data_IF_939781341499
#
_entry.id   IF_939781341499
#
_cell.length_a   1.000
_cell.length_b   1.000
_cell.length_c   1.000
_cell.angle_alpha   90.00
_cell.angle_beta   90.00
_cell.angle_gamma   90.00
#
_symmetry.space_group_name_H-M   'P 1'
#
loop_
_entity.id
_entity.type
_entity.pdbx_description
1 polymer ?
#
# COMPACT_ATOMS: atom_id res chain seq x y z
N UNK A 1 -32.06 -30.23 -32.35
CA UNK A 1 -30.88 -29.06 -31.86
C UNK A 1 -31.19 -27.94 -31.82
N UNK A 2 -32.61 -27.27 -32.28
CA UNK A 2 -33.12 -26.09 -32.21
C UNK A 2 -33.39 -25.83 -30.53
N UNK A 3 -34.48 -26.97 -30.06
CA UNK A 3 -35.46 -26.82 -28.98
C UNK A 3 -34.33 -26.54 -27.54
N UNK A 4 -33.09 -27.41 -27.94
CA UNK A 4 -31.52 -27.24 -26.64
C UNK A 4 -31.05 -25.76 -27.18
N UNK A 5 -30.85 -24.88 -27.77
CA UNK A 5 -29.90 -23.53 -27.89
C UNK A 5 -31.59 -23.10 -27.51
N UNK A 6 -32.51 -23.10 -27.43
CA UNK A 6 -33.51 -21.89 -26.98
C UNK A 6 -33.40 -22.12 -25.17
N UNK A 7 -33.27 -23.55 -25.08
CA UNK A 7 -33.41 -24.07 -23.08
C UNK A 7 -32.05 -23.20 -22.84
N UNK A 8 -30.76 -23.28 -23.48
CA UNK A 8 -29.19 -22.82 -22.82
C UNK A 8 -29.74 -21.28 -22.77
N UNK A 9 -30.61 -20.18 -23.98
CA UNK A 9 -30.90 -19.29 -24.27
C UNK A 9 -31.43 -18.69 -22.43
N UNK A 10 -33.03 -19.74 -22.73
CA UNK A 10 -33.23 -18.86 -21.30
C UNK A 10 -32.66 -19.24 -19.70
N UNK A 11 -31.77 -20.18 -20.09
CA UNK A 11 -31.18 -20.57 -18.88
C UNK A 11 -29.78 -19.56 -18.28
N UNK A 12 -29.40 -19.02 -19.71
CA UNK A 12 -28.57 -17.98 -19.49
C UNK A 12 -29.04 -16.42 -19.09
N UNK A 13 -30.14 -16.43 -19.83
CA UNK A 13 -30.88 -14.77 -19.06
C UNK A 13 -31.38 -15.10 -17.81
N UNK A 14 -32.35 -16.17 -17.58
CA UNK A 14 -32.33 -16.29 -15.90
C UNK A 14 -31.12 -16.26 -15.30
N UNK A 15 -29.83 -16.70 -15.31
CA UNK A 15 -29.11 -16.41 -14.69
C UNK A 15 -28.65 -14.70 -14.83
N UNK A 16 -28.63 -14.22 -15.76
CA UNK A 16 -28.10 -12.99 -16.00
C UNK A 16 -29.02 -11.82 -14.83
N UNK A 17 -30.72 -12.67 -14.98
CA UNK A 17 -31.60 -11.48 -14.23
C UNK A 17 -31.22 -11.87 -13.21
N UNK A 18 -30.90 -12.95 -12.31
CA UNK A 18 -30.46 -13.26 -11.19
C UNK A 18 -29.34 -12.65 -10.89
N UNK A 19 -28.04 -12.49 -11.51
CA UNK A 19 -27.50 -11.85 -11.04
C UNK A 19 -27.29 -10.44 -10.93
N UNK A 20 -28.01 -10.00 -11.95
CA UNK A 20 -28.71 -8.26 -11.72
C UNK A 20 -29.67 -7.95 -10.31
N UNK A 21 -30.30 -9.00 -10.06
CA UNK A 21 -31.07 -8.48 -9.23
C UNK A 21 -29.90 -9.35 -7.46
N UNK A 22 -29.36 -9.55 -7.28
CA UNK A 22 -28.53 -10.03 -6.40
C UNK A 22 -27.67 -8.40 -6.14
N UNK A 23 -26.91 -7.93 -7.30
CA UNK A 23 -26.13 -6.80 -7.44
C UNK A 23 -26.90 -5.36 -7.25
N UNK A 24 -28.22 -5.28 -7.50
CA UNK A 24 -29.62 -4.40 -6.69
C UNK A 24 -29.69 -4.64 -5.35
N UNK A 25 -29.65 -5.47 -4.97
CA UNK A 25 -29.62 -5.74 -3.69
C UNK A 25 -28.53 -5.31 -2.56
N UNK A 26 -27.08 -6.36 -3.21
CA UNK A 26 -25.47 -6.03 -2.67
C UNK A 26 -25.64 -4.07 -2.84
N UNK A 27 -26.36 -3.61 -3.94
CA UNK A 27 -26.06 -1.63 -3.64
C UNK A 27 -27.06 -1.05 -2.68
N UNK A 28 -28.22 -2.15 -2.69
CA UNK A 28 -29.38 -1.18 -1.58
C UNK A 28 -28.35 -1.50 -0.30
N UNK A 29 -28.02 -2.92 -0.06
CA UNK A 29 -27.23 -3.17 1.60
C UNK A 29 -25.97 -1.94 1.90
N UNK A 30 -25.15 -1.57 0.68
CA UNK A 30 -24.35 -1.30 0.73
C UNK A 30 -24.35 0.62 1.08
N UNK A 31 -25.53 0.99 0.58
CA UNK A 31 -26.44 2.15 0.68
C UNK A 31 -26.77 2.44 2.27
N UNK A 32 -27.68 1.17 2.87
CA UNK A 32 -27.81 1.57 3.72
C UNK A 32 -26.83 1.68 4.84
N UNK A 33 -25.51 0.75 4.62
CA UNK A 33 -24.71 0.44 5.54
C UNK A 33 -23.86 2.07 5.43
N UNK A 34 -23.74 3.08 4.72
CA UNK A 34 -23.32 4.44 4.03
C UNK A 34 -23.93 5.22 5.27
N UNK A 35 -25.33 4.96 4.93
CA UNK A 35 -26.28 5.91 5.48
C UNK A 35 -25.90 5.57 6.95
N UNK A 36 -25.79 4.44 7.64
CA UNK A 36 -26.05 4.30 8.82
C UNK A 36 -24.46 5.06 9.50
N UNK A 37 -23.50 4.65 8.74
CA UNK A 37 -21.94 5.18 9.41
C UNK A 37 -22.39 6.83 9.45
N UNK A 38 -23.00 7.48 8.74
CA UNK A 38 -23.05 9.21 8.81
C UNK A 38 -23.25 9.17 10.06
N UNK A 39 -24.40 8.94 10.57
CA UNK A 39 -24.80 9.50 12.25
C UNK A 39 -23.46 8.26 12.81
N UNK A 40 -22.58 7.42 12.50
CA UNK A 40 -21.77 6.97 13.36
C UNK A 40 -20.84 7.64 13.87
N UNK A 41 -20.60 8.35 12.30
CA UNK A 41 -19.44 9.88 12.47
C UNK A 41 -19.70 10.99 13.85
N UNK A 42 -21.03 11.18 13.81
CA UNK A 42 -21.54 12.11 14.97
C UNK A 42 -20.73 11.81 16.36
N UNK A 43 -20.79 10.22 17.02
CA UNK A 43 -21.06 10.07 17.79
C UNK A 43 -19.06 9.96 18.35
N UNK A 44 -18.59 9.47 17.81
CA UNK A 44 -16.83 8.75 17.53
C UNK A 44 -16.15 10.11 16.78
N UNK A 45 -15.51 10.38 17.73
CA UNK A 45 -13.88 11.14 17.02
C UNK A 45 -13.07 10.32 15.89
N UNK A 46 -12.48 10.77 14.60
CA UNK A 46 -12.10 10.20 14.13
C UNK A 46 -10.22 10.37 14.91
N UNK A 47 -8.93 9.29 14.15
CA UNK A 47 -8.16 9.42 14.52
C UNK A 47 -7.61 10.98 14.10
N UNK A 48 -6.51 11.59 15.14
CA UNK A 48 -5.82 12.47 14.15
C UNK A 48 -4.59 11.80 13.47
N UNK A 49 -4.68 12.59 12.22
CA UNK A 49 -4.06 12.05 11.15
C UNK A 49 -3.05 13.38 10.41
N UNK A 50 -1.70 13.41 10.54
CA UNK A 50 -0.76 14.29 10.32
C UNK A 50 -1.34 14.34 8.64
N UNK A 51 -1.30 15.46 7.41
CA UNK A 51 -0.64 15.75 6.18
C UNK A 51 0.07 15.07 5.48
N UNK A 52 -0.15 14.54 4.10
CA UNK A 52 1.33 14.47 3.65
C UNK A 52 2.25 15.10 3.62
N UNK A 53 2.28 16.21 3.87
CA UNK A 53 3.23 17.66 3.76
C UNK A 53 3.91 17.55 4.81
N UNK A 54 3.21 17.70 6.30
CA UNK A 54 3.82 16.83 7.28
C UNK A 54 4.25 15.79 7.18
N UNK A 55 4.16 14.75 7.29
CA UNK A 55 4.49 13.28 7.24
C UNK A 55 5.80 13.00 6.48
N UNK A 56 5.91 13.72 5.51
CA UNK A 56 7.26 13.91 3.95
C UNK A 56 8.36 14.79 5.65
N UNK A 57 7.81 16.07 5.81
CA UNK A 57 8.61 16.72 6.21
C UNK A 57 9.68 16.25 7.18
N UNK A 58 8.30 15.76 8.44
CA UNK A 58 8.79 14.62 9.77
C UNK A 58 9.90 13.45 8.90
N UNK A 59 10.21 12.77 8.09
CA UNK A 59 10.63 11.81 7.36
C UNK A 59 11.77 12.42 7.68
N UNK A 60 12.07 13.34 6.51
CA UNK A 60 13.31 13.83 6.07
C UNK A 60 13.66 14.71 7.13
N UNK A 61 13.26 14.96 7.73
CA UNK A 61 14.11 16.20 8.84
C UNK A 61 14.42 15.44 10.23
N UNK A 62 13.58 14.22 11.03
CA UNK A 62 14.26 13.31 11.71
C UNK A 62 14.62 11.85 11.33
N UNK A 63 14.65 11.81 9.91
CA UNK A 63 15.35 10.66 9.00
C UNK A 63 14.29 9.66 10.04
N UNK A 64 13.10 9.65 10.24
CA UNK A 64 12.37 8.47 10.53
C UNK A 64 11.88 7.72 9.94
N UNK A 65 11.79 6.16 10.69
CA UNK A 65 11.48 4.96 9.86
C UNK A 65 9.59 5.50 10.08
N UNK A 66 9.22 4.45 9.06
CA UNK A 66 7.59 4.44 8.73
C UNK A 66 7.08 2.92 8.24
N UNK A 67 6.10 2.86 9.34
CA UNK A 67 5.40 1.61 8.85
C UNK A 67 3.86 2.14 8.71
N UNK A 68 3.48 1.82 7.02
CA UNK A 68 2.31 1.89 6.30
C UNK A 68 1.31 1.06 6.58
N UNK A 69 -0.29 1.55 7.06
CA UNK A 69 -1.16 0.64 6.91
C UNK A 69 -2.58 1.15 5.80
N UNK A 70 -3.13 0.38 5.60
CA UNK A 70 -4.27 0.52 4.92
C UNK A 70 -4.98 -0.25 4.98
N UNK A 71 -6.47 -0.90 3.96
CA UNK A 71 -7.34 -1.90 4.25
C UNK A 71 -6.44 -3.28 4.35
N UNK A 72 -5.39 -3.31 3.60
CA UNK A 72 -4.91 -4.78 3.52
C UNK A 72 -4.54 -5.37 5.09
N UNK A 73 -3.61 -4.43 5.73
CA UNK A 73 -2.95 -4.77 7.09
C UNK A 73 -4.05 -4.42 8.22
N UNK A 74 -4.88 -3.44 7.89
CA UNK A 74 -6.74 -3.78 8.91
C UNK A 74 -7.01 -5.29 8.58
N UNK A 75 -7.42 -6.21 7.63
CA UNK A 75 -7.69 -7.10 7.10
C UNK A 75 -6.89 -8.04 7.68
N UNK A 76 -5.80 -7.99 7.53
CA UNK A 76 -5.08 -9.35 8.66
C UNK A 76 -4.60 -9.05 9.73
N UNK A 77 -4.54 -7.34 10.44
CA UNK A 77 -4.91 -7.67 11.98
C UNK A 77 -6.22 -8.72 12.26
N UNK A 78 -7.22 -8.76 11.13
CA UNK A 78 -8.00 -9.24 11.51
C UNK A 78 -8.27 -10.41 11.34
N UNK A 79 -7.32 -11.84 10.76
CA UNK A 79 -7.20 -12.93 10.27
C UNK A 79 -7.75 -12.88 8.92
N UNK A 80 -8.00 -12.00 8.38
CA UNK A 80 -8.50 -11.70 6.85
C UNK A 80 -7.70 -12.20 5.88
N UNK A 81 -7.32 -12.65 4.87
CA UNK A 81 -6.52 -12.61 4.02
C UNK A 81 -6.52 -12.24 2.76
N UNK A 82 -5.52 -11.28 2.55
CA UNK A 82 -5.70 -10.42 1.24
C UNK A 82 -4.79 -11.03 -0.19
N UNK A 83 -5.25 -10.34 -1.29
CA UNK A 83 -5.13 -11.23 -2.30
C UNK A 83 -3.03 -12.07 -2.64
N UNK A 84 -2.30 -10.91 -2.46
CA UNK A 84 -1.36 -11.39 -2.14
C UNK A 84 -0.61 -11.57 -1.08
N UNK A 85 -1.36 -11.68 0.17
CA UNK A 85 -0.44 -12.42 1.39
C UNK A 85 -1.75 -12.84 2.47
N UNK A 86 -1.40 -14.07 2.67
CA UNK A 86 -2.34 -15.09 3.60
C UNK A 86 -2.53 -14.64 4.74
N UNK A 87 -3.50 -14.57 5.66
CA UNK A 87 -3.37 -14.44 7.52
C UNK A 87 -2.34 -15.21 7.38
N UNK A 88 -2.03 -14.88 8.83
CA UNK A 88 -1.10 -15.74 9.89
C UNK A 88 -1.05 -14.67 11.33
N UNK A 89 -1.02 -15.65 12.06
CA UNK A 89 -1.28 -15.35 13.39
C UNK A 89 -0.64 -14.33 14.31
N UNK A 90 1.16 -14.58 13.57
CA UNK A 90 2.36 -13.68 14.55
C UNK A 90 2.21 -12.81 13.34
N UNK A 91 1.95 -12.64 12.21
CA UNK A 91 1.25 -11.28 11.38
C UNK A 91 0.56 -10.63 12.37
N UNK A 92 -0.73 -10.73 12.18
CA UNK A 92 -1.27 -10.40 12.94
C UNK A 92 -1.07 -9.57 13.97
N UNK A 93 -0.52 -9.86 15.41
CA UNK A 93 -0.70 -10.28 16.71
C UNK A 93 0.74 -8.29 16.02
N UNK A 94 1.76 -9.10 15.53
CA UNK A 94 2.45 -8.09 14.84
C UNK A 94 2.49 -6.77 14.47
N UNK A 95 1.86 -6.71 13.32
CA UNK A 95 0.60 -5.57 12.71
C UNK A 95 -0.01 -4.85 13.87
N UNK A 96 -0.74 -5.60 15.03
CA UNK A 96 -1.44 -4.59 16.21
C UNK A 96 -0.33 -3.84 17.23
N UNK A 97 0.45 -4.81 17.66
CA UNK A 97 1.47 -4.55 18.66
C UNK A 97 2.08 -2.77 17.53
N UNK A 98 2.73 -2.96 16.59
CA UNK A 98 2.88 -2.04 15.38
C UNK A 98 2.41 -0.79 15.59
N UNK A 99 0.78 -0.73 15.43
CA UNK A 99 0.27 -0.21 15.39
C UNK A 99 0.08 0.97 16.42
N UNK A 100 0.12 0.23 17.60
CA UNK A 100 -0.23 0.83 19.09
C UNK A 100 1.45 1.84 19.56
N UNK A 101 2.55 0.96 18.92
CA UNK A 101 3.25 2.16 19.12
C UNK A 101 3.80 3.16 18.90
N UNK A 102 4.75 4.08 19.69
CA UNK A 102 4.72 5.31 20.41
C UNK A 102 5.97 6.29 20.17
N UNK A 103 6.90 5.22 19.40
CA UNK A 103 8.32 5.53 19.13
C UNK A 103 8.37 7.21 18.58
N UNK A 104 8.83 8.31 19.10
CA UNK A 104 9.26 9.44 18.01
C UNK A 104 9.71 9.57 16.42
N UNK A 105 10.94 8.47 16.39
CA UNK A 105 11.50 8.49 14.63
C UNK A 105 10.95 7.43 14.22
N UNK A 106 9.86 6.89 14.76
CA UNK A 106 8.93 5.57 14.15
C UNK A 106 7.10 5.51 13.97
N UNK A 107 7.13 6.09 12.53
CA UNK A 107 5.96 7.32 11.97
C UNK A 107 5.05 5.13 11.44
N UNK A 108 3.87 5.43 12.39
CA UNK A 108 2.50 4.84 12.10
C UNK A 108 1.54 5.24 10.99
N UNK A 109 1.43 5.36 9.78
CA UNK A 109 0.77 5.69 9.21
C UNK A 109 -0.30 5.16 8.87
N UNK A 110 -1.19 6.00 8.66
CA UNK A 110 -3.45 5.57 8.57
C UNK A 110 -3.52 5.86 7.45
N UNK A 111 -4.14 5.48 6.60
CA UNK A 111 -5.08 5.79 5.49
C UNK A 111 -6.06 7.64 5.98
N UNK A 112 -6.00 8.55 5.30
CA UNK A 112 -6.77 9.63 5.63
C UNK A 112 -7.89 9.67 5.50
N UNK A 113 -8.90 8.83 5.71
CA UNK A 113 -10.19 8.32 5.25
C UNK A 113 -11.52 8.33 6.57
N UNK A 114 -11.46 8.78 7.43
CA UNK A 114 -12.20 8.53 8.08
C UNK A 114 -13.59 10.35 7.98
N UNK A 115 -12.69 10.93 8.02
CA UNK A 115 -13.99 12.68 7.56
C UNK A 115 -13.97 12.64 6.58
N UNK A 116 -13.19 13.39 5.71
CA UNK A 116 -13.93 13.80 4.63
C UNK A 116 -13.25 13.33 3.05
N UNK A 117 -14.02 12.49 2.19
CA UNK A 117 -13.95 11.90 1.18
C UNK A 117 -13.76 12.54 0.05
N UNK A 118 -13.95 13.83 0.14
CA UNK A 118 -14.16 15.32 -1.25
C UNK A 118 -13.14 14.95 -2.04
N UNK A 119 -12.36 14.90 -1.54
CA UNK A 119 -10.39 15.01 -2.00
C UNK A 119 -10.22 13.72 -2.72
N UNK A 120 -11.04 13.30 -2.80
CA UNK A 120 -10.77 11.64 -3.47
C UNK A 120 -11.29 11.50 -5.10
N UNK A 121 -10.60 10.99 -5.92
CA UNK A 121 -11.64 10.67 -7.25
C UNK A 121 -12.69 9.28 -6.81
N UNK A 122 -13.22 9.22 -7.49
CA UNK A 122 -14.36 8.73 -7.53
C UNK A 122 -14.46 7.44 -7.08
N UNK A 123 -14.19 6.22 -7.72
CA UNK A 123 -13.37 4.97 -7.57
C UNK A 123 -12.69 4.94 -5.97
N UNK A 124 -11.61 5.54 -5.63
CA UNK A 124 -11.32 5.80 -4.36
C UNK A 124 -12.03 6.11 -3.42
N UNK A 125 -12.66 6.79 -3.36
CA UNK A 125 -13.97 7.29 -2.92
C UNK A 125 -15.19 6.67 -2.25
N UNK A 126 -15.54 5.35 -3.54
CA UNK A 126 -16.46 4.97 -3.06
C UNK A 126 -15.80 3.88 -2.38
N UNK A 127 -14.90 3.14 -2.63
CA UNK A 127 -13.96 1.93 -1.96
C UNK A 127 -14.08 2.72 -0.41
N UNK A 128 -13.80 3.61 -0.35
CA UNK A 128 -13.08 3.90 1.15
C UNK A 128 -14.38 4.40 1.76
N UNK A 129 -15.41 5.42 1.00
CA UNK A 129 -17.02 5.12 1.47
C UNK A 129 -17.53 3.94 2.18
N UNK A 130 -17.63 2.77 1.73
CA UNK A 130 -17.91 1.54 1.99
C UNK A 130 -17.33 1.02 2.57
N UNK A 131 -16.00 1.16 2.68
CA UNK A 131 -14.71 -0.05 3.61
C UNK A 131 -14.89 1.09 5.25
N UNK A 132 -15.07 2.31 5.08
CA UNK A 132 -15.01 2.74 6.91
C UNK A 132 -16.46 2.40 7.24
N UNK A 133 -17.72 2.62 6.25
CA UNK A 133 -18.90 2.35 6.76
C UNK A 133 -19.02 1.10 7.41
N UNK A 134 -18.35 -0.30 7.14
CA UNK A 134 -18.19 -1.28 7.55
C UNK A 134 -17.31 -1.58 8.41
N UNK A 135 -16.35 -0.65 8.81
CA UNK A 135 -15.23 -1.05 9.76
C UNK A 135 -14.78 0.10 10.33
N UNK A 136 -15.39 1.26 10.58
CA UNK A 136 -15.04 2.52 11.64
C UNK A 136 -14.87 1.84 12.80
N UNK A 137 -15.78 1.50 13.48
CA UNK A 137 -15.88 1.23 14.70
C UNK A 137 -15.29 0.29 15.23
N UNK A 138 -14.48 -0.79 14.46
CA UNK A 138 -13.03 -2.02 14.68
C UNK A 138 -11.96 -1.12 14.16
N UNK A 139 -11.89 0.01 13.50
CA UNK A 139 -10.54 0.75 13.29
C UNK A 139 -10.31 1.44 15.02
N UNK A 140 -11.17 2.11 15.29
CA UNK A 140 -11.53 3.01 16.41
C UNK A 140 -11.53 1.76 17.53
N UNK A 141 -11.54 0.88 17.44
CA UNK A 141 -10.92 -0.33 18.80
C UNK A 141 -9.17 -0.03 18.76
N UNK A 142 -9.03 -0.68 17.63
CA UNK A 142 -7.59 -1.43 17.50
C UNK A 142 -7.04 0.54 17.45
N UNK A 143 -7.23 1.33 17.89
CA UNK A 143 -6.28 2.54 17.65
C UNK A 143 -6.36 3.06 18.61
N UNK A 144 -4.95 3.48 19.59
CA UNK A 144 -4.61 4.48 20.35
C UNK A 144 -5.69 5.97 20.48
N UNK A 145 -6.55 5.61 21.49
CA UNK A 145 -6.87 7.13 21.94
C UNK A 145 -5.91 8.17 21.79
N UNK A 146 -5.81 9.41 21.73
CA UNK A 146 -5.77 10.48 21.74
C UNK A 146 -3.78 10.37 20.88
N UNK A 147 -3.57 9.46 20.59
CA UNK A 147 -2.22 9.24 19.31
C UNK A 147 -1.87 9.68 17.96
N UNK A 148 -0.87 10.63 17.73
CA UNK A 148 -1.20 11.30 16.38
C UNK A 148 -0.89 10.36 15.48
N UNK A 149 -1.26 9.90 14.27
CA UNK A 149 -0.76 8.82 13.08
C UNK A 149 -0.26 9.78 12.66
N UNK A 150 0.40 9.49 11.05
CA UNK A 150 0.71 9.90 10.01
C UNK A 150 -0.10 9.46 9.01
N UNK A 151 0.61 9.95 7.42
CA UNK A 151 -0.45 10.37 6.51
C UNK A 151 0.19 8.40 5.70
N UNK A 152 -0.31 7.63 5.27
CA UNK A 152 0.10 6.75 4.55
C UNK A 152 0.07 6.57 3.15
N UNK A 153 -0.54 8.10 2.78
CA UNK A 153 -0.76 7.99 1.20
C UNK A 153 0.33 8.68 1.00
N UNK A 154 1.51 8.74 1.25
CA UNK A 154 2.84 9.27 1.17
C UNK A 154 3.69 9.33 -0.17
N UNK A 155 2.71 7.85 -0.42
CA UNK A 155 3.88 7.04 -1.20
C UNK A 155 2.56 6.55 -2.20
N UNK A 156 1.15 7.04 -1.88
CA UNK A 156 0.17 7.08 -2.93
C UNK A 156 -1.20 8.02 -3.04
N UNK A 157 -0.03 9.50 -3.86
CA UNK A 157 -0.92 10.45 -3.46
C UNK A 157 -1.42 10.98 -5.25
N UNK A 158 -0.97 10.21 -6.31
CA UNK A 158 -1.48 10.28 -7.40
C UNK A 158 -2.65 9.91 -7.96
N UNK A 159 -2.94 8.29 -8.31
CA UNK A 159 -4.24 8.09 -8.09
C UNK A 159 -5.42 8.20 -7.50
N UNK A 160 -5.24 8.24 -6.15
CA UNK A 160 -6.70 8.65 -5.46
C UNK A 160 -6.67 9.74 -4.98
N UNK A 161 -5.99 10.63 -5.50
CA UNK A 161 -6.87 12.10 -5.12
C UNK A 161 -7.13 12.40 -6.39
N UNK A 162 -8.65 13.57 -6.53
CA UNK A 162 -8.67 14.60 -7.40
C UNK A 162 -8.16 15.51 -7.85
N UNK A 163 -7.45 16.41 -7.29
CA UNK A 163 -6.66 17.11 -7.38
C UNK A 163 -4.96 16.91 -7.55
N UNK A 164 -4.65 17.23 -8.81
CA UNK A 164 -2.74 16.70 -8.78
C UNK A 164 -2.22 17.45 -8.76
N UNK A 165 -2.43 18.81 -8.36
CA UNK A 165 -1.93 19.99 -8.56
C UNK A 165 -0.15 19.52 -7.34
N UNK A 166 -0.86 19.38 -6.19
CA UNK A 166 0.40 18.83 -5.14
C UNK A 166 1.16 17.76 -5.63
N UNK A 167 0.63 17.01 -6.55
CA UNK A 167 1.29 15.65 -7.05
C UNK A 167 2.98 15.69 -6.85
N UNK A 168 2.80 16.84 -7.99
CA UNK A 168 4.97 17.33 -8.28
C UNK A 168 5.61 17.61 -7.40
N UNK A 169 4.88 18.39 -6.26
CA UNK A 169 5.40 18.90 -5.16
C UNK A 169 6.27 17.75 -3.92
N UNK A 170 5.19 16.70 -3.62
CA UNK A 170 5.21 15.52 -3.29
C UNK A 170 6.07 14.87 -3.79
N UNK A 171 6.35 14.64 -5.08
CA UNK A 171 7.39 13.73 -5.36
C UNK A 171 8.83 14.49 -5.61
N UNK A 172 8.85 15.38 -5.49
CA UNK A 172 9.84 16.11 -4.91
C UNK A 172 10.71 15.92 -3.34
N UNK A 173 9.51 15.78 -2.43
CA UNK A 173 10.03 16.01 -1.06
C UNK A 173 10.24 13.95 -1.00
N UNK A 174 9.22 13.33 -1.26
CA UNK A 174 10.14 11.99 -1.29
C UNK A 174 11.44 12.09 -2.26
N UNK A 175 11.66 12.40 -2.74
CA UNK A 175 13.49 12.16 -3.63
C UNK A 175 14.18 12.58 -2.65
N UNK A 176 13.73 13.75 -1.71
CA UNK A 176 14.56 14.39 -0.85
C UNK A 176 14.95 13.59 0.32
N UNK A 177 14.15 12.48 0.73
CA UNK A 177 14.44 11.53 1.21
C UNK A 177 15.49 10.41 1.02
N UNK A 178 15.56 10.37 0.03
CA UNK A 178 17.08 9.52 -0.25
C UNK A 178 18.16 10.10 -1.30
N UNK A 179 18.52 11.42 -1.40
CA UNK A 179 18.73 12.33 -2.09
C UNK A 179 20.63 11.99 -1.60
N UNK A 180 21.16 11.92 -2.35
CA UNK A 180 22.94 11.60 -1.91
C UNK A 180 23.34 10.75 -1.09
N UNK A 181 22.09 9.50 -0.99
CA UNK A 181 22.13 8.29 0.28
C UNK A 181 22.48 6.96 -0.49
N UNK A 182 23.55 6.58 0.03
CA UNK A 182 23.32 4.81 -0.44
C UNK A 182 22.23 4.11 0.42
N UNK A 183 21.30 3.47 -0.71
CA UNK A 183 19.83 2.85 -0.55
C UNK A 183 19.74 1.30 -0.62
N UNK A 184 19.28 0.69 0.22
CA UNK A 184 18.63 -0.47 -0.24
C UNK A 184 17.37 -1.23 -0.35
N UNK A 185 16.74 -1.02 -1.67
CA UNK A 185 16.04 -1.70 -2.12
C UNK A 185 15.17 -3.02 -1.89
N UNK A 186 14.34 -3.71 -0.59
CA UNK A 186 13.66 -4.39 -0.75
C UNK A 186 12.42 -4.83 -1.07
N UNK A 187 12.45 -5.31 -2.41
CA UNK A 187 11.18 -5.35 -3.41
C UNK A 187 10.80 -6.69 -3.82
N UNK A 188 9.76 -6.86 -4.24
CA UNK A 188 8.84 -8.18 -4.85
C UNK A 188 10.09 -8.17 -6.46
N UNK A 189 10.27 -9.31 -6.56
CA UNK A 189 11.52 -9.69 -8.26
C UNK A 189 10.55 -8.94 -8.88
N UNK A 190 9.47 -8.79 -9.39
CA UNK A 190 8.85 -8.12 -10.43
C UNK A 190 8.24 -7.15 -10.02
N UNK A 191 8.89 -6.29 -8.98
CA UNK A 191 8.42 -5.05 -8.55
C UNK A 191 9.26 -3.74 -9.52
N UNK A 192 10.29 -4.27 -9.44
CA UNK A 192 11.36 -3.50 -10.26
C UNK A 192 11.32 -1.81 -10.27
N UNK A 193 11.29 -1.55 -8.97
CA UNK A 193 11.22 -0.25 -8.71
C UNK A 193 12.41 0.78 -9.04
N UNK A 194 11.82 2.16 -9.74
CA UNK A 194 12.74 2.83 -10.79
C UNK A 194 13.36 2.58 -12.05
N UNK A 195 13.33 1.34 -12.19
CA UNK A 195 13.30 0.70 -13.52
C UNK A 195 12.49 1.38 -14.67
N UNK A 196 13.09 2.39 -15.68
CA UNK A 196 12.78 3.11 -16.62
C UNK A 196 12.17 4.31 -16.23
N UNK A 197 12.31 4.82 -15.55
CA UNK A 197 12.11 6.42 -14.54
C UNK A 197 13.21 6.95 -13.75
N UNK A 198 13.01 7.68 -13.56
CA UNK A 198 14.07 8.80 -12.74
C UNK A 198 14.12 9.32 -10.91
N UNK A 199 13.05 8.45 -10.68
CA UNK A 199 12.54 8.50 -9.60
C UNK A 199 13.81 8.03 -8.13
N UNK A 200 14.55 7.08 -8.33
CA UNK A 200 15.64 6.95 -7.84
C UNK A 200 17.02 7.55 -7.90
N UNK A 201 17.08 8.00 -9.54
CA UNK A 201 18.04 8.89 -9.81
C UNK A 201 19.22 9.61 -8.88
N UNK A 202 18.77 10.58 -8.00
CA UNK A 202 19.02 11.39 -7.07
C UNK A 202 20.12 10.35 -6.17
N UNK A 203 19.77 9.30 -5.61
CA UNK A 203 20.53 8.35 -4.74
C UNK A 203 21.70 8.18 -5.37
N UNK A 204 23.20 8.20 -4.30
CA UNK A 204 24.15 7.91 -4.25
C UNK A 204 24.61 6.31 -4.78
N UNK A 205 23.70 5.53 -4.42
CA UNK A 205 23.81 3.92 -5.18
C UNK A 205 22.78 3.72 -4.39
N UNK A 206 22.47 2.60 -5.24
CA UNK A 206 20.94 1.69 -5.29
C UNK A 206 21.92 -0.18 -4.76
N UNK A 207 21.45 -0.66 -3.69
CA UNK A 207 21.35 -2.27 -4.01
C UNK A 207 19.78 -2.71 -3.26
N UNK A 208 19.91 -4.10 -3.93
CA UNK A 208 18.45 -4.65 -4.25
C UNK A 208 18.60 -6.21 -3.34
N UNK A 209 17.78 -6.06 -2.46
CA UNK A 209 17.42 -7.76 -1.94
C UNK A 209 16.37 -7.86 -2.69
N UNK A 210 15.92 -9.24 -3.52
CA UNK A 210 14.72 -9.10 -4.31
C UNK A 210 13.92 -10.39 -3.27
N UNK A 211 12.69 -10.23 -3.37
CA UNK A 211 11.50 -11.81 -2.51
C UNK A 211 10.41 -11.77 -3.29
N UNK A 212 10.12 -13.24 -2.68
CA UNK A 212 8.38 -13.41 -3.76
C UNK A 212 8.03 -12.51 -3.59
N UNK A 213 7.18 -11.96 -5.05
CA UNK A 213 6.08 -11.03 -4.90
C UNK A 213 4.84 -11.18 -4.04
N UNK A 214 4.29 -12.33 -3.66
CA UNK A 214 3.35 -12.64 -2.64
C UNK A 214 3.79 -13.50 -1.40
N UNK A 215 3.14 -13.38 -0.34
CA UNK A 215 3.30 -14.01 0.42
C UNK A 215 4.73 -13.95 1.05
N UNK A 216 5.18 -13.06 1.19
CA UNK A 216 6.61 -12.12 1.94
C UNK A 216 7.08 -12.29 3.28
N UNK A 217 5.97 -12.48 3.94
CA UNK A 217 6.12 -13.09 5.14
C UNK A 217 6.73 -14.09 5.63
N UNK A 218 6.24 -15.48 4.92
CA UNK A 218 6.55 -16.60 5.03
C UNK A 218 8.41 -16.77 4.94
N UNK A 219 9.13 -15.80 4.08
CA UNK A 219 10.33 -15.97 4.41
C UNK A 219 10.89 -14.90 5.23
N UNK A 220 10.13 -14.12 6.11
CA UNK A 220 10.25 -12.90 7.19
C UNK A 220 11.74 -13.22 7.58
N UNK A 221 11.95 -13.90 8.65
CA UNK A 221 13.49 -14.46 8.93
C UNK A 221 14.81 -13.64 7.97
N UNK A 222 14.31 -14.58 7.10
CA UNK A 222 15.76 -14.70 5.54
C UNK A 222 15.72 -13.66 5.46
N UNK A 223 14.42 -12.49 5.24
CA UNK A 223 14.57 -11.42 4.52
C UNK A 223 15.28 -10.12 5.58
N UNK A 224 15.03 -10.62 6.97
CA UNK A 224 15.23 -9.60 8.05
C UNK A 224 17.26 -10.20 8.16
N UNK A 225 17.13 -10.97 8.03
CA UNK A 225 18.69 -11.12 8.06
C UNK A 225 19.71 -10.80 7.18
N UNK A 226 19.06 -10.43 6.07
CA UNK A 226 19.83 -9.99 4.59
C UNK A 226 19.60 -8.42 4.99
N UNK A 227 18.49 -8.26 4.95
CA UNK A 227 18.86 -6.53 5.91
C UNK A 227 19.38 -6.23 6.52
N UNK A 228 20.11 -6.99 7.91
CA UNK A 228 20.90 -7.08 8.90
C UNK A 228 22.45 -6.72 8.02
N UNK A 229 22.73 -7.46 7.20
CA UNK A 229 23.96 -7.67 6.24
C UNK A 229 24.33 -6.33 6.02
N UNK A 230 23.20 -5.21 5.97
CA UNK A 230 23.78 -4.04 5.61
C UNK A 230 24.58 -2.89 6.46
N UNK A 231 25.01 -1.81 5.92
CA UNK A 231 25.79 -0.88 7.42
C UNK A 231 23.86 -0.24 7.48
N UNK A 232 24.13 0.37 8.43
CA UNK A 232 23.13 0.90 9.10
C UNK A 232 23.17 2.26 8.79
N UNK A 233 24.22 3.07 8.03
CA UNK A 233 24.07 4.29 7.19
C UNK A 233 23.39 4.28 6.51
N UNK A 234 23.33 3.31 5.55
CA UNK A 234 21.88 3.10 4.33
C UNK A 234 20.55 3.45 4.48
N UNK A 235 20.15 4.12 4.22
CA UNK A 235 18.50 4.12 4.01
C UNK A 235 17.56 2.37 3.46
N UNK A 236 16.83 1.94 4.21
CA UNK A 236 16.01 0.72 3.61
C UNK A 236 14.66 1.22 3.48
N UNK A 237 14.52 0.74 2.16
CA UNK A 237 13.36 0.80 1.40
C UNK A 237 12.58 -0.09 0.97
N UNK A 238 11.13 -0.41 1.18
CA UNK A 238 10.51 -1.39 1.27
C UNK A 238 9.65 -1.44 0.30
N UNK A 239 8.91 -2.12 -0.42
CA UNK A 239 8.26 -2.43 -1.19
C UNK A 239 7.85 -4.45 -1.16
N UNK A 240 7.30 -4.88 0.10
CA UNK A 240 7.00 -5.93 0.08
C UNK A 240 5.58 -5.99 0.56
N UNK A 241 4.66 -5.49 0.32
CA UNK A 241 3.68 -5.85 0.99
C UNK A 241 3.70 -5.64 2.41
N UNK A 242 2.68 -6.01 3.48
CA UNK A 242 1.98 -5.96 4.86
C UNK A 242 3.50 -6.57 5.50
N UNK A 243 4.31 -7.31 4.97
CA UNK A 243 5.49 -7.57 5.41
C UNK A 243 6.75 -6.49 5.80
N UNK A 244 6.12 -5.51 5.37
CA UNK A 244 7.23 -4.06 4.87
C UNK A 244 7.03 -3.43 6.17
N UNK A 245 5.97 -3.50 6.97
CA UNK A 245 5.07 -2.69 7.77
C UNK A 245 5.81 -3.14 9.76
N UNK A 246 6.08 -4.67 9.12
CA UNK A 246 6.90 -5.40 10.12
C UNK A 246 8.09 -5.48 10.38
N UNK A 247 9.27 -5.53 9.24
CA UNK A 247 10.52 -5.48 9.03
C UNK A 247 10.71 -3.92 8.96
N UNK A 248 10.13 -2.94 8.79
CA UNK A 248 10.39 -1.42 8.59
C UNK A 248 10.70 -1.01 10.53
N UNK A 249 9.87 -1.94 11.19
CA UNK A 249 9.58 -1.82 12.92
C UNK A 249 10.73 -2.23 13.25
N UNK A 250 11.07 -3.52 13.07
CA UNK A 250 12.03 -4.49 13.54
C UNK A 250 13.53 -3.72 13.47
N UNK A 251 13.51 -3.38 12.19
CA UNK A 251 14.74 -2.44 11.35
C UNK A 251 15.17 -1.55 12.23
N UNK A 252 14.13 -0.67 12.88
CA UNK A 252 13.95 0.87 13.32
C UNK A 252 14.86 0.43 14.87
N UNK A 253 14.07 -0.84 15.15
CA UNK A 253 14.54 -1.16 16.73
C UNK A 253 16.07 -1.30 16.61
N UNK A 254 16.75 -2.05 15.56
CA UNK A 254 18.12 -2.22 15.32
C UNK A 254 19.15 -1.56 14.93
N UNK A 255 18.27 -0.01 15.32
CA UNK A 255 18.46 1.07 14.67
C UNK A 255 19.36 1.65 13.04
N UNK A 256 18.52 1.02 12.12
CA UNK A 256 18.31 1.61 11.05
C UNK A 256 17.46 2.44 10.63
N UNK A 257 17.50 2.98 9.54
CA UNK A 257 16.11 3.61 9.25
C UNK A 257 16.17 3.05 8.15
N UNK A 258 14.36 2.55 8.19
CA UNK A 258 13.77 1.93 7.40
C UNK A 258 12.45 2.66 6.82
N UNK A 259 12.01 2.37 5.54
CA UNK A 259 10.40 3.26 5.19
C UNK A 259 9.76 2.31 4.50
N UNK A 260 8.95 1.96 4.66
CA UNK A 260 7.96 1.43 3.82
C UNK A 260 7.45 2.95 3.11
N UNK A 261 7.49 2.37 1.81
CA UNK A 261 7.57 3.00 0.60
C UNK A 261 5.94 2.49 -0.69
N UNK A 262 6.14 1.06 -0.61
CA UNK A 262 4.87 0.45 -0.87
C UNK A 262 4.85 0.73 -2.57
N UNK A 263 3.75 1.21 -3.09
CA UNK A 263 3.18 1.50 -4.57
C UNK A 263 4.35 2.80 -4.73
N UNK A 264 5.17 3.25 -4.35
CA UNK A 264 5.50 4.65 -4.66
C UNK A 264 5.59 4.85 -6.35
N UNK A 265 6.51 3.35 -6.82
CA UNK A 265 6.87 4.11 -8.03
C UNK A 265 5.93 3.61 -9.48
N UNK A 266 5.14 2.31 -9.25
CA UNK A 266 3.82 2.31 -9.93
C UNK A 266 2.83 4.17 -10.07
N UNK A 267 2.89 4.20 -8.61
CA UNK A 267 1.88 6.31 -8.57
C UNK A 267 3.05 7.13 -9.24
N UNK A 268 4.24 6.61 -9.76
CA UNK A 268 5.16 7.91 -10.26
C UNK A 268 5.17 7.37 -11.52
N UNK A 269 4.93 5.83 -12.26
CA UNK A 269 4.99 6.15 -13.42
C UNK A 269 3.52 6.33 -14.14
N UNK A 270 2.58 6.16 -12.91
CA UNK A 270 0.85 6.62 -13.50
C UNK A 270 1.23 8.80 -13.50
N UNK A 271 1.36 8.90 -13.04
CA UNK A 271 2.07 10.61 -12.92
C UNK A 271 2.93 11.21 -14.56
N UNK A 272 3.57 10.19 -14.71
CA UNK A 272 4.48 10.73 -15.70
C UNK A 272 3.64 10.44 -16.68
N UNK A 273 2.74 9.53 -16.82
CA UNK A 273 2.08 9.27 -17.71
C UNK A 273 0.94 9.72 -18.12
N UNK A 274 0.63 10.28 -16.91
CA UNK A 274 -1.07 11.70 -16.59
C UNK A 274 -2.03 10.37 -16.95
N UNK A 275 -1.45 9.30 -15.97
CA UNK A 275 -2.93 8.03 -16.09
C UNK A 275 -4.00 8.68 -15.57
N UNK A 276 -5.33 8.25 -15.87
CA UNK A 276 -6.64 8.41 -15.23
C UNK A 276 -7.20 7.60 -14.98
N UNK A 277 -6.69 6.43 -15.12
CA UNK A 277 -6.99 5.00 -14.98
C UNK A 277 -5.95 4.13 -14.35
N UNK A 278 -6.09 3.40 -13.81
CA UNK A 278 -4.71 1.93 -13.08
C UNK A 278 -4.33 1.13 -14.56
N UNK A 279 -3.30 1.84 -14.70
CA UNK A 279 -2.93 1.09 -15.82
C UNK A 279 -2.03 0.20 -15.49
N UNK A 280 -1.42 -0.95 -16.50
CA UNK A 280 -0.24 -1.92 -16.98
C UNK A 280 1.16 -1.01 -16.83
N UNK A 281 2.02 -1.22 -16.09
CA UNK A 281 3.27 -0.77 -17.05
C UNK A 281 3.73 -1.94 -17.25
N UNK A 282 4.75 -1.44 -18.10
CA UNK A 282 5.90 -3.06 -19.37
C UNK A 282 6.83 -3.08 -17.69
N UNK A 283 7.13 -3.78 -17.99
CA UNK A 283 7.87 -4.47 -16.94
C UNK A 283 7.69 -4.62 -15.21
N UNK A 284 6.89 -4.22 -14.92
CA UNK A 284 6.76 -4.04 -13.86
C UNK A 284 5.63 -4.46 -13.20
N UNK A 285 5.75 -5.19 -12.29
CA UNK A 285 4.07 -5.95 -11.62
C UNK A 285 3.03 -4.73 -10.64
N UNK A 286 1.63 -4.85 -11.41
CA UNK A 286 0.96 -4.17 -10.93
C UNK A 286 -0.40 -5.41 -10.50
N UNK A 287 0.02 -5.07 -9.03
CA UNK A 287 -1.25 -6.56 -8.95
C UNK A 287 -2.72 -5.67 -8.83
N UNK A 288 -2.79 -4.23 -9.25
CA UNK A 288 -4.06 -3.56 -8.95
C UNK A 288 -4.54 -3.12 -10.65
N UNK A 289 -3.59 -3.94 -11.27
CA UNK A 289 -4.18 -2.89 -13.09
C UNK A 289 -4.66 -4.37 -13.81
N UNK A 290 -5.35 -4.74 -14.69
CA UNK A 290 -5.59 -6.18 -15.60
C UNK A 290 -4.90 -6.20 -16.24
N UNK A 291 -3.87 -7.80 -16.17
CA UNK A 291 -3.22 -8.41 -16.72
C UNK A 291 -2.22 -7.78 -16.25
N UNK A 292 -1.30 -7.22 -15.34
CA UNK A 292 -0.11 -5.96 -14.62
C UNK A 292 0.24 -7.31 -13.84
N UNK A 293 0.24 -8.29 -13.40
CA UNK A 293 0.97 -9.64 -12.95
C UNK A 293 1.71 -10.23 -13.95
N UNK A 294 1.20 -10.47 -14.92
CA UNK A 294 1.92 -11.32 -15.83
C UNK A 294 3.33 -10.17 -16.55
N UNK A 295 4.57 -9.98 -15.92
CA UNK A 295 5.37 -9.77 -16.09
C UNK A 295 6.68 -10.83 -16.42
N UNK A 296 7.37 -10.66 -17.75
CA UNK A 296 8.51 -11.22 -18.17
C UNK A 296 9.91 -10.76 -17.28
N UNK A 297 10.72 -11.42 -18.02
CA UNK A 297 12.16 -11.43 -17.53
C UNK A 297 12.84 -10.08 -17.93
N UNK A 298 13.65 -9.34 -16.98
CA UNK A 298 14.24 -8.36 -17.42
C UNK A 298 15.93 -8.53 -18.08
N UNK A 299 16.26 -7.93 -18.69
CA UNK A 299 17.83 -8.01 -19.69
C UNK A 299 18.59 -6.68 -19.29
N UNK A 300 18.35 -5.63 -18.07
CA UNK A 300 19.04 -4.48 -17.74
C UNK A 300 20.05 -4.64 -16.88
N UNK A 301 21.30 -4.43 -17.60
CA UNK A 301 22.51 -4.65 -16.77
C UNK A 301 22.73 -4.15 -15.56
N UNK A 302 22.23 -2.88 -15.41
CA UNK A 302 22.35 -1.98 -14.33
C UNK A 302 21.35 -2.67 -13.42
N UNK A 303 20.31 -2.73 -13.14
CA UNK A 303 19.49 -3.48 -12.57
C UNK A 303 20.15 -4.92 -12.05
N UNK A 304 20.51 -5.47 -12.92
CA UNK A 304 21.01 -6.72 -12.59
C UNK A 304 22.33 -6.74 -11.38
N UNK A 305 22.98 -5.68 -11.65
CA UNK A 305 24.38 -5.34 -11.00
C UNK A 305 24.20 -4.93 -9.46
N UNK A 306 23.03 -4.76 -9.30
CA UNK A 306 22.14 -3.79 -7.83
C UNK A 306 21.70 -4.75 -7.30
N UNK A 307 21.62 -6.45 -7.47
CA UNK A 307 20.96 -7.00 -6.82
C UNK A 307 21.95 -8.13 -6.05
N UNK A 308 21.65 -7.86 -4.73
CA UNK A 308 22.74 -8.73 -4.08
C UNK A 308 22.60 -9.60 -3.11
N UNK A 309 20.81 -9.98 -3.08
CA UNK A 309 20.45 -11.09 -2.62
C UNK A 309 18.84 -11.34 -3.20
N UNK A 310 18.96 -12.66 -3.44
CA UNK A 310 17.45 -13.57 -4.01
C UNK A 310 16.96 -14.20 -2.75
N UNK A 311 15.80 -13.83 -2.26
CA UNK A 311 15.25 -14.46 -0.93
C UNK A 311 13.91 -15.51 -1.86
N UNK A 312 14.09 -16.78 -1.49
CA UNK A 312 13.21 -17.84 -2.50
C UNK A 312 12.76 -18.67 -1.27
#
# INVERSE_FOLDING_TARGET
>A
MVQIKIKIKIKSMLVFIWNKLIDMKIQSLNRLTIIKDRFTKCFFKPPRIQSIDETLKKIIHDKASVARYGDGEFKLIHNLDITFQRADHLLSKRLKEILLSEDEKFLVCLPDVFQDLSKYADEPKDYWSLHTAKYRLKWYKDLKKGKIYYNSFISRFYYPFRDKSKCKEWFILLKLIWKDRDIVLIEGSKSRLGIGNDLFDNAKSIERILVPEEHAFLHYNKILTAAKKNNKSKLILLAIGPTATILAYDLYKEGYQAIDIGHVDIEYEWFLRQAKTKIKIENKYVCEAGAGQNVGDIQDEKYLSEIKAVIR
#
